data_IF_361497471071
#
_entry.id   IF_361497471071
#
_cell.length_a   1.000
_cell.length_b   1.000
_cell.length_c   1.000
_cell.angle_alpha   90.00
_cell.angle_beta   90.00
_cell.angle_gamma   90.00
#
_symmetry.space_group_name_H-M   'P 1'
#
loop_
_entity.id
_entity.type
_entity.pdbx_description
1 polymer ?
#
# COMPACT_ATOMS: atom_id res chain seq x y z
N UNK A 1 14.23 -18.36 -18.80
CA UNK A 1 14.19 -16.84 -18.39
C UNK A 1 12.47 -16.33 -17.58
N UNK A 2 13.10 -16.27 -16.60
CA UNK A 2 11.87 -16.50 -15.60
C UNK A 2 11.78 -15.42 -14.20
N UNK A 3 13.12 -14.61 -14.01
CA UNK A 3 13.00 -13.70 -13.12
C UNK A 3 13.07 -12.23 -13.16
N UNK A 4 12.87 -11.83 -14.22
CA UNK A 4 12.33 -10.58 -14.51
C UNK A 4 11.03 -10.01 -13.98
N UNK A 5 9.95 -10.97 -14.44
CA UNK A 5 8.51 -10.52 -14.24
C UNK A 5 8.17 -10.13 -12.18
N UNK A 6 9.04 -11.22 -11.76
CA UNK A 6 8.77 -10.51 -10.35
C UNK A 6 9.24 -10.02 -9.66
N UNK A 7 10.56 -9.01 -10.17
CA UNK A 7 11.10 -7.95 -9.47
C UNK A 7 10.23 -6.70 -9.75
N UNK A 8 9.98 -6.65 -11.77
CA UNK A 8 8.95 -5.61 -11.98
C UNK A 8 8.05 -5.79 -11.27
N UNK A 9 6.92 -6.21 -11.00
CA UNK A 9 5.79 -6.71 -10.10
C UNK A 9 6.57 -6.20 -8.83
N UNK A 10 7.23 -6.40 -8.51
CA UNK A 10 7.27 -5.80 -6.57
C UNK A 10 7.68 -3.72 -6.37
N UNK A 11 8.42 -3.82 -8.05
CA UNK A 11 8.92 -2.38 -8.43
C UNK A 11 7.40 -1.53 -8.23
N UNK A 12 6.45 -2.32 -9.24
CA UNK A 12 5.31 -1.54 -9.54
C UNK A 12 4.32 -1.50 -7.98
N UNK A 13 4.13 -2.41 -7.65
CA UNK A 13 3.91 -2.61 -6.12
C UNK A 13 4.04 -1.85 -5.35
N UNK A 14 5.81 -1.38 -5.18
CA UNK A 14 6.24 -0.18 -4.09
C UNK A 14 5.79 1.08 -4.50
N UNK A 15 5.63 1.76 -6.30
CA UNK A 15 5.32 2.36 -6.74
C UNK A 15 3.66 2.62 -6.26
N UNK A 16 3.04 1.50 -6.47
CA UNK A 16 1.60 1.69 -6.15
C UNK A 16 1.17 2.30 -4.48
N UNK A 17 2.14 1.91 -3.50
CA UNK A 17 2.28 2.13 -2.29
C UNK A 17 2.65 3.65 -1.57
N UNK A 18 4.07 4.43 -2.50
CA UNK A 18 4.20 5.31 -2.23
C UNK A 18 3.52 6.35 -2.80
N UNK A 19 2.21 5.79 -4.02
CA UNK A 19 1.55 6.80 -4.98
C UNK A 19 0.42 7.41 -3.49
N UNK A 20 -0.07 6.72 -2.95
CA UNK A 20 -1.27 6.79 -1.97
C UNK A 20 -0.48 7.06 -0.62
N UNK A 21 0.83 7.32 -0.55
CA UNK A 21 1.25 7.69 1.42
C UNK A 21 1.20 8.93 0.72
N UNK A 22 0.63 9.05 2.06
CA UNK A 22 0.52 10.91 2.69
C UNK A 22 -0.48 11.53 1.91
N UNK A 23 -1.66 11.15 1.55
CA UNK A 23 -2.95 11.33 0.81
C UNK A 23 -4.05 11.46 1.92
N UNK A 24 -4.82 12.21 2.09
CA UNK A 24 -6.29 11.99 2.66
C UNK A 24 -6.89 10.40 2.77
N UNK A 25 -7.55 10.37 3.89
CA UNK A 25 -7.95 9.27 3.85
C UNK A 25 -9.62 8.97 3.15
N UNK A 26 -10.13 8.75 2.10
CA UNK A 26 -11.54 8.43 1.90
C UNK A 26 -12.45 8.05 2.61
N UNK A 27 -11.98 6.88 3.42
CA UNK A 27 -13.02 6.79 4.40
C UNK A 27 -13.36 7.67 6.16
N UNK A 28 -12.48 8.68 6.46
CA UNK A 28 -12.33 9.67 7.84
C UNK A 28 -11.96 10.88 7.37
N UNK A 29 -12.59 11.83 7.82
CA UNK A 29 -12.09 13.30 7.37
C UNK A 29 -10.25 13.73 8.12
N UNK A 30 -10.19 12.87 8.93
CA UNK A 30 -8.92 13.23 9.85
C UNK A 30 -7.85 12.40 9.76
N UNK A 31 -7.85 11.60 8.57
CA UNK A 31 -6.69 10.49 9.07
C UNK A 31 -6.09 11.13 7.44
N UNK A 32 -4.59 10.44 7.23
CA UNK A 32 -3.37 10.29 6.31
C UNK A 32 -3.17 8.91 6.04
N UNK A 33 -3.00 8.65 4.77
CA UNK A 33 -2.64 7.36 4.21
C UNK A 33 -1.30 7.37 4.75
N UNK A 34 -0.68 6.64 5.53
CA UNK A 34 0.56 5.95 6.05
C UNK A 34 0.79 4.13 5.26
N UNK A 35 2.36 4.03 4.92
CA UNK A 35 2.59 2.34 4.77
C UNK A 35 2.85 1.51 5.56
N UNK A 36 2.17 1.04 5.96
CA UNK A 36 2.20 0.05 6.95
C UNK A 36 1.48 -1.48 6.25
N UNK A 37 1.79 -2.54 7.60
CA UNK A 37 1.21 -3.80 6.87
C UNK A 37 -0.28 -4.51 7.47
N UNK A 38 -1.51 -4.47 6.43
CA UNK A 38 -2.15 -5.24 6.58
C UNK A 38 -2.23 -6.39 6.65
N UNK A 39 -2.93 -7.30 7.21
CA UNK A 39 -3.16 -8.61 8.00
C UNK A 39 -1.69 -9.59 7.01
N UNK A 40 -0.45 -8.63 7.79
CA UNK A 40 0.84 -9.42 7.26
C UNK A 40 1.44 -8.91 6.18
N UNK A 41 0.76 -8.39 4.70
CA UNK A 41 0.68 -7.93 3.39
C UNK A 41 1.33 -6.69 3.57
N UNK A 42 2.03 -5.94 2.74
CA UNK A 42 2.31 -4.09 2.49
C UNK A 42 1.18 -3.91 1.89
N UNK A 43 0.61 -2.63 2.63
CA UNK A 43 -0.32 -2.15 2.42
C UNK A 43 -0.23 -0.59 2.78
N UNK A 44 -1.31 0.38 2.04
CA UNK A 44 -0.92 1.62 2.91
C UNK A 44 -2.43 1.51 3.70
N UNK A 45 -2.42 2.44 4.50
CA UNK A 45 -3.17 1.85 5.70
C UNK A 45 -3.44 3.46 6.32
N UNK A 46 -4.62 4.23 6.96
CA UNK A 46 -5.10 4.93 7.39
C UNK A 46 -4.15 5.02 8.71
N UNK A 47 -3.75 5.99 9.33
CA UNK A 47 -2.96 6.62 10.52
C UNK A 47 -4.13 6.63 11.67
N UNK A 48 -5.36 7.39 11.04
CA UNK A 48 -6.57 7.44 12.23
C UNK A 48 -7.52 6.16 12.46
N UNK A 49 -8.24 6.03 11.06
CA UNK A 49 -9.32 5.05 11.37
C UNK A 49 -8.68 3.22 11.31
N UNK A 50 -7.53 3.12 10.82
CA UNK A 50 -7.02 2.05 10.27
C UNK A 50 -7.41 1.04 9.51
N UNK A 51 -8.19 2.07 8.30
CA UNK A 51 -8.86 1.56 7.37
C UNK A 51 -7.66 1.45 5.92
N UNK A 52 -8.05 0.11 5.57
CA UNK A 52 -6.17 -0.26 4.61
C UNK A 52 -7.01 0.41 3.26
N UNK A 53 -6.49 1.36 2.43
CA UNK A 53 -7.26 1.98 0.79
C UNK A 53 -6.29 0.52 0.22
N UNK A 54 -4.79 0.19 0.01
CA UNK A 54 -4.56 -0.60 -0.76
C UNK A 54 -3.49 -1.98 -0.17
N UNK A 55 -3.37 -2.93 -0.76
CA UNK A 55 -2.53 -3.92 -0.47
C UNK A 55 -2.69 -4.43 -1.47
N UNK A 56 -0.90 -4.75 -1.37
CA UNK A 56 -0.44 -5.84 -2.31
C UNK A 56 0.34 -6.86 -1.75
N UNK A 57 -0.39 -8.06 -2.83
CA UNK A 57 0.56 -9.52 -2.08
C UNK A 57 2.00 -9.77 -2.91
N UNK A 58 2.55 -10.44 -2.40
CA UNK A 58 4.01 -10.76 -3.18
C UNK A 58 3.51 -12.10 -3.52
N UNK A 59 3.42 -12.78 -4.73
CA UNK A 59 3.07 -14.16 -5.34
C UNK A 59 4.44 -15.17 -4.95
#
# INVERSE_FOLDING_TARGET
>A
MAKSQSSQQNAAHGQLLSLLEGRPCPACADGELERDRYKGNRAVVCDSCGTPQAQVWSS
#
